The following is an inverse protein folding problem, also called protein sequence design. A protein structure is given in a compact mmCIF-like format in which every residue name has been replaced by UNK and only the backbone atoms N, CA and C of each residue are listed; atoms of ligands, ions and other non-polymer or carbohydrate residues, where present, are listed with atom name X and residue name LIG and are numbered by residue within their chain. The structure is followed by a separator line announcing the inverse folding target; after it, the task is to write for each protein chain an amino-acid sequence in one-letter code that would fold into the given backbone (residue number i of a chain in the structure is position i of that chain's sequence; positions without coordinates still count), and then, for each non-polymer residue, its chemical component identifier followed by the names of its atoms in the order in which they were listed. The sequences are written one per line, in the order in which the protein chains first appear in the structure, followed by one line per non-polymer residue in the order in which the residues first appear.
data_IF_415968221552
#
_entry.id   IF_415968221552
#
_cell.length_a   1.000
_cell.length_b   1.000
_cell.length_c   1.000
_cell.angle_alpha   90.00
_cell.angle_beta   90.00
_cell.angle_gamma   90.00
#
_symmetry.space_group_name_H-M   'P 1'
#
loop_
_entity.id
_entity.type
_entity.pdbx_description
1 polymer ?
#
# COMPACT_ATOMS: atom_id res chain seq x y z
N UNK A 1 1.36 -5.11 -0.33
CA UNK A 1 2.04 -3.42 0.16
C UNK A 1 1.80 -2.83 1.44
N UNK A 2 3.10 -2.33 1.87
CA UNK A 2 3.04 -1.14 3.05
C UNK A 2 3.21 0.27 2.50
N UNK A 3 2.56 0.70 3.61
CA UNK A 3 2.64 2.15 3.39
C UNK A 3 3.31 2.92 5.01
N UNK A 4 3.53 4.17 5.29
CA UNK A 4 3.38 4.95 6.03
C UNK A 4 2.29 4.58 7.06
N UNK A 5 1.72 4.34 8.39
CA UNK A 5 1.08 3.96 9.19
C UNK A 5 -0.08 5.88 9.15
N UNK A 6 0.45 6.95 9.19
CA UNK A 6 -0.08 8.37 9.03
C UNK A 6 -0.55 8.51 7.84
N UNK A 7 0.09 8.43 6.60
CA UNK A 7 -0.32 8.32 5.49
C UNK A 7 -1.30 7.86 4.77
N UNK A 8 -1.26 6.56 5.46
CA UNK A 8 -2.45 5.42 5.41
C UNK A 8 -3.64 5.91 5.68
N UNK A 9 -3.26 6.09 7.51
CA UNK A 9 -4.49 7.07 8.12
C UNK A 9 -5.29 8.26 7.25
N UNK A 10 -4.30 9.28 6.89
CA UNK A 10 -5.29 9.91 6.10
C UNK A 10 -5.75 9.74 4.88
N UNK A 11 -4.94 9.08 4.11
CA UNK A 11 -5.81 8.53 2.76
C UNK A 11 -7.07 7.91 2.97
N UNK A 12 -6.93 6.91 4.29
CA UNK A 12 -8.49 6.42 4.38
C UNK A 12 -9.52 6.94 4.92
N UNK A 13 -9.14 8.23 5.85
CA UNK A 13 -10.05 9.41 5.98
C UNK A 13 -10.50 9.76 4.94
N UNK A 14 -9.61 10.43 3.81
CA UNK A 14 -10.24 10.99 2.68
C UNK A 14 -11.41 10.19 2.22
N UNK A 15 -11.29 8.57 2.07
CA UNK A 15 -11.89 7.87 0.93
C UNK A 15 -13.10 6.96 1.59
N UNK A 16 -13.05 7.51 2.71
CA UNK A 16 -14.36 7.19 3.87
C UNK A 16 -15.18 8.55 3.98
N UNK A 17 -14.62 9.22 3.34
CA UNK A 17 -15.57 10.61 3.59
C UNK A 17 -15.69 11.34 2.13
N UNK A 18 -15.16 10.68 0.82
CA UNK A 18 -15.81 10.71 -0.12
C UNK A 18 -16.86 9.63 -0.37
N UNK A 19 -16.66 8.50 -0.02
CA UNK A 19 -18.09 7.67 0.05
C UNK A 19 -18.85 7.75 1.13
N UNK A 20 -18.76 9.15 1.97
CA UNK A 20 -20.09 9.66 2.78
C UNK A 20 -20.03 8.67 4.02
N UNK A 21 -19.22 7.81 3.88
CA UNK A 21 -19.08 6.14 5.40
C UNK A 21 -18.72 7.14 6.63
N UNK A 22 -18.17 8.15 6.43
CA UNK A 22 -17.74 8.69 7.47
C UNK A 22 -17.73 10.59 7.39
N UNK A 23 -18.70 11.10 8.24
CA UNK A 23 -18.82 12.43 8.07
C UNK A 23 -18.10 13.65 9.46
N UNK A 24 -17.23 12.78 10.64
CA UNK A 24 -16.83 13.11 11.65
C UNK A 24 -15.52 13.62 11.13
N UNK A 25 -14.32 14.46 11.88
CA UNK A 25 -13.23 15.28 11.65
C UNK A 25 -12.35 14.48 11.70
N UNK A 26 -11.04 14.70 11.10
CA UNK A 26 -9.94 13.72 11.39
C UNK A 26 -9.20 13.37 12.64
N UNK A 27 -9.31 14.24 13.03
CA UNK A 27 -8.72 14.17 14.55
C UNK A 27 -9.37 12.82 15.33
N UNK A 28 -10.57 12.46 14.74
CA UNK A 28 -11.41 11.83 15.72
C UNK A 28 -11.40 10.73 14.87
N UNK A 29 -11.11 10.77 13.50
CA UNK A 29 -10.30 9.50 12.28
C UNK A 29 -8.86 9.15 13.31
N UNK A 30 -8.63 10.22 13.71
CA UNK A 30 -6.90 9.39 13.92
C UNK A 30 -7.03 8.22 15.28
N UNK A 31 -7.89 8.70 16.24
CA UNK A 31 -8.41 7.96 17.53
C UNK A 31 -8.95 6.98 17.48
N UNK A 32 -9.88 6.65 16.35
CA UNK A 32 -10.47 5.37 15.71
C UNK A 32 -9.59 4.27 14.93
N UNK A 33 -8.27 4.87 14.31
CA UNK A 33 -7.81 4.29 13.62
C UNK A 33 -6.10 3.80 14.74
N UNK A 34 -5.85 4.48 15.34
CA UNK A 34 -4.56 4.19 16.80
C UNK A 34 -5.92 3.00 17.50
N UNK A 35 -7.11 3.32 17.59
CA UNK A 35 -7.12 2.31 18.73
C UNK A 35 -8.11 0.89 17.77
N UNK A 36 -7.54 0.81 16.86
CA UNK A 36 -7.88 -0.35 15.70
C UNK A 36 -9.59 -0.59 15.88
N UNK A 37 -10.63 0.71 15.56
CA UNK A 37 -11.60 1.00 15.82
C UNK A 37 -12.02 1.12 14.40
N UNK A 38 -11.47 0.76 13.40
CA UNK A 38 -11.88 1.14 12.04
C UNK A 38 -12.02 -0.72 11.15
N UNK A 39 -12.44 -0.43 9.94
CA UNK A 39 -12.43 -1.58 9.65
C UNK A 39 -11.26 -1.88 8.84
N UNK A 40 -10.83 -3.01 8.53
CA UNK A 40 -9.32 -3.75 8.53
C UNK A 40 -8.43 -3.97 9.28
N UNK A 41 -8.67 -3.31 10.79
CA UNK A 41 -7.67 -3.47 11.75
C UNK A 41 -7.45 -5.05 12.41
N UNK A 42 -6.50 -5.30 13.29
CA UNK A 42 -5.20 -4.14 13.57
C UNK A 42 -4.60 -4.20 12.27
N UNK A 43 -3.95 -2.74 12.28
CA UNK A 43 -3.27 -2.18 11.09
C UNK A 43 -1.81 -2.92 10.56
N UNK A 44 -0.97 -2.93 12.48
CA UNK A 44 0.23 -3.39 11.96
C UNK A 44 0.24 -4.84 12.33
N UNK A 45 -0.71 -5.62 12.76
CA UNK A 45 -0.45 -6.79 12.41
C UNK A 45 -0.87 -7.31 11.20
N UNK A 46 -2.10 -6.51 10.50
CA UNK A 46 -1.91 -6.98 9.19
C UNK A 46 0.02 -6.59 8.34
N UNK A 47 0.18 -5.30 8.71
CA UNK A 47 1.36 -5.09 8.41
C UNK A 47 2.70 -6.67 8.55
N UNK A 48 2.52 -6.52 9.43
CA UNK A 48 3.91 -7.70 9.85
C UNK A 48 3.86 -9.18 9.76
N UNK A 49 2.42 -9.53 9.92
CA UNK A 49 2.17 -10.77 9.20
C UNK A 49 2.75 -11.09 7.96
N UNK A 50 2.53 -10.04 6.84
CA UNK A 50 3.30 -10.22 5.15
C UNK A 50 4.68 -9.78 5.77
N UNK A 51 5.16 -8.92 6.55
CA UNK A 51 6.53 -8.69 6.64
C UNK A 51 7.26 -9.84 6.84
N UNK A 52 7.11 -10.63 8.17
CA UNK A 52 7.61 -11.98 8.47
C UNK A 52 7.93 -13.01 7.40
N UNK A 53 7.21 -12.64 6.64
CA UNK A 53 6.43 -13.84 5.28
C UNK A 53 7.44 -13.63 4.03
N UNK A 54 8.11 -12.06 3.89
CA UNK A 54 8.86 -11.16 3.01
C UNK A 54 9.74 -11.78 1.96
N UNK A 55 10.19 -13.22 2.55
CA UNK A 55 11.65 -13.97 1.83
C UNK A 55 10.74 -15.17 1.62
N UNK A 56 9.24 -15.00 1.52
CA UNK A 56 8.54 -16.51 1.03
C UNK A 56 8.48 -16.02 -0.70
N UNK A 57 9.36 -17.37 -1.46
CA UNK A 57 8.98 -17.30 -2.89
C UNK A 57 7.67 -16.68 -3.41
N UNK A 58 6.52 -16.90 -2.69
CA UNK A 58 4.90 -16.50 -3.02
C UNK A 58 4.38 -15.16 -2.82
N UNK A 59 5.42 -14.32 -1.90
CA UNK A 59 5.06 -13.38 -1.20
C UNK A 59 6.08 -12.06 -1.83
N UNK A 60 5.42 -11.19 -2.90
CA UNK A 60 6.06 -10.05 -3.34
C UNK A 60 5.51 -8.69 -2.09
N UNK A 61 6.53 -8.76 -1.06
CA UNK A 61 6.47 -7.45 -0.47
C UNK A 61 7.09 -5.98 -0.78
N UNK A 62 5.93 -5.46 -1.60
CA UNK A 62 6.35 -4.08 -1.41
C UNK A 62 5.79 -2.59 -0.03
N UNK A 63 6.77 -1.30 -1.02
CA UNK A 63 6.27 -0.45 -0.03
C UNK A 63 6.25 1.09 -0.88
N UNK A 64 4.71 1.62 -0.61
CA UNK A 64 4.67 2.52 -1.45
C UNK A 64 5.48 3.80 -1.61
N UNK A 65 6.18 3.65 -0.22
CA UNK A 65 7.29 4.86 -0.30
C UNK A 65 8.47 4.39 -2.00
N UNK A 66 8.89 3.08 -2.00
CA UNK A 66 9.04 2.92 -2.92
C UNK A 66 8.93 2.54 -4.42
N UNK A 67 7.35 2.61 -4.38
CA UNK A 67 6.81 2.97 -5.61
C UNK A 67 7.08 4.79 -6.04
N UNK A 68 7.04 5.02 -5.49
CA UNK A 68 6.82 6.56 -5.23
C UNK A 68 8.11 7.12 -5.91
N UNK A 69 9.61 6.39 -5.16
CA UNK A 69 10.74 7.05 -5.62
C UNK A 69 11.53 6.38 -7.05
N UNK A 70 11.30 4.96 -7.03
CA UNK A 70 11.38 4.64 -8.61
C UNK A 70 10.14 3.19 -8.97
N UNK A 71 9.64 4.11 -9.71
CA UNK A 71 8.55 3.09 -10.04
C UNK A 71 9.12 2.43 -11.36
N UNK A 72 9.92 2.67 -12.20
CA UNK A 72 10.76 1.54 -13.03
C UNK A 72 11.14 0.73 -12.69
N UNK A 73 11.80 0.46 -11.37
CA UNK A 73 12.46 -0.72 -10.46
C UNK A 73 11.49 -1.62 -10.17
N UNK A 74 9.81 -0.81 -9.35
CA UNK A 74 9.01 -1.58 -8.75
C UNK A 74 8.57 -2.76 -9.91
N UNK A 75 7.84 -1.90 -11.11
CA UNK A 75 7.57 -2.62 -12.12
C UNK A 75 8.32 -3.40 -12.46
N UNK A 76 9.47 -3.65 -12.75
CA UNK A 76 10.54 -4.70 -13.09
C UNK A 76 10.65 -6.18 -11.92
N UNK A 77 10.79 -5.51 -10.63
CA UNK A 77 10.98 -6.59 -10.10
C UNK A 77 9.31 -7.31 -9.85
N UNK A 78 8.00 -6.48 -10.27
CA UNK A 78 6.63 -7.28 -10.06
C UNK A 78 6.79 -8.17 -11.15
N UNK A 79 7.35 -7.73 -12.15
CA UNK A 79 7.40 -8.51 -13.86
C UNK A 79 8.38 -9.88 -13.41
N UNK A 80 9.43 -9.80 -13.10
CA UNK A 80 10.09 -11.03 -12.75
C UNK A 80 9.64 -11.64 -11.15
N UNK A 81 8.58 -11.68 -10.68
CA UNK A 81 8.09 -12.19 -9.63
C UNK A 81 7.27 -13.04 -9.99
N UNK A 82 6.19 -12.27 -11.14
CA UNK A 82 5.13 -13.01 -12.42
C UNK A 82 5.48 -13.95 -13.24
N UNK A 83 7.17 -13.96 -13.29
CA UNK A 83 7.88 -15.06 -13.81
C UNK A 83 7.30 -14.29 -15.62
N UNK A 84 7.23 -12.93 -16.07
CA UNK A 84 7.35 -12.58 -17.04
C UNK A 84 8.17 -11.23 -17.62
N UNK A 85 8.77 -11.98 -18.60
CA UNK A 85 9.49 -10.99 -19.56
C UNK A 85 8.83 -10.12 -19.97
N UNK A 86 10.04 -8.51 -19.71
CA UNK A 86 9.55 -7.41 -19.73
C UNK A 86 10.48 -6.65 -20.66
N UNK A 87 9.95 -6.11 -21.79
CA UNK A 87 10.79 -5.37 -22.83
C UNK A 87 10.84 -3.67 -22.22
N UNK A 88 11.47 -2.95 -22.91
CA UNK A 88 11.92 -1.58 -21.87
C UNK A 88 10.60 -0.52 -22.38
N UNK A 89 9.81 -0.64 -23.61
CA UNK A 89 8.76 -0.29 -24.48
C UNK A 89 7.84 -0.12 -23.64
N UNK A 90 7.72 -1.93 -22.95
CA UNK A 90 6.24 -2.28 -22.53
C UNK A 90 6.38 -1.50 -21.10
N UNK A 91 7.55 -1.35 -20.47
CA UNK A 91 8.02 -0.55 -18.88
C UNK A 91 7.88 0.62 -19.42
N UNK A 92 7.93 1.26 -20.44
CA UNK A 92 7.54 3.06 -20.35
C UNK A 92 6.42 3.32 -20.72
N UNK A 93 5.30 2.22 -21.18
CA UNK A 93 3.78 2.25 -20.97
C UNK A 93 3.89 2.22 -19.22
N UNK A 94 3.72 1.58 -18.75
CA UNK A 94 3.65 1.21 -17.50
C UNK A 94 4.03 2.43 -16.73
N UNK A 95 4.83 2.86 -16.70
CA UNK A 95 5.55 4.36 -16.37
C UNK A 95 4.78 5.33 -16.44
N UNK A 96 4.17 5.32 -17.19
CA UNK A 96 3.60 6.79 -17.60
C UNK A 96 1.93 7.14 -17.90
N UNK A 97 1.62 5.31 -16.88
CA UNK A 97 -0.20 5.60 -17.29
C UNK A 97 -0.50 5.81 -15.57
#
# INVERSE_FOLDING_TARGET
MARNAKDTCLSYFHHLTLLGVYKGNFDEFCNLFASESICCSPFFDHILGYWDRRDDSQILFLKYEYVKQDLRSVIRRTAQFLDKDMSDDQLLVLENH
#
